data_IF_946786409989
#
_entry.id   IF_946786409989
#
_cell.length_a   1.000
_cell.length_b   1.000
_cell.length_c   1.000
_cell.angle_alpha   90.00
_cell.angle_beta   90.00
_cell.angle_gamma   90.00
#
_symmetry.space_group_name_H-M   'P 1'
#
loop_
_entity.id
_entity.type
_entity.pdbx_description
1 polymer ?
#
# COMPACT_ATOMS: atom_id res chain seq x y z
N UNK A 1 -6.42 -64.04 -14.51
CA UNK A 1 -6.57 -62.60 -13.95
C UNK A 1 -7.15 -61.94 -14.43
N UNK A 2 -7.87 -61.22 -13.79
CA UNK A 2 -8.86 -59.84 -13.46
C UNK A 2 -8.17 -58.95 -14.06
N UNK A 3 -8.54 -57.87 -14.55
CA UNK A 3 -8.46 -56.82 -15.32
C UNK A 3 -8.41 -55.50 -13.82
N UNK A 4 -7.03 -55.00 -13.83
CA UNK A 4 -7.43 -54.01 -13.03
C UNK A 4 -7.94 -53.00 -13.19
N UNK A 5 -8.68 -52.98 -11.83
CA UNK A 5 -10.19 -51.59 -12.04
C UNK A 5 -8.76 -50.27 -12.71
N UNK A 6 -9.70 -49.09 -13.53
CA UNK A 6 -8.85 -48.49 -13.48
C UNK A 6 -8.63 -47.39 -12.17
N UNK A 7 -7.78 -46.49 -12.17
CA UNK A 7 -7.65 -45.82 -10.50
C UNK A 7 -9.10 -44.83 -10.89
N UNK A 8 -9.83 -44.09 -9.60
CA UNK A 8 -11.14 -43.43 -10.17
C UNK A 8 -10.53 -41.87 -10.35
N UNK A 9 -11.06 -41.49 -11.13
CA UNK A 9 -11.30 -40.55 -11.93
C UNK A 9 -12.04 -39.83 -10.89
N UNK A 10 -11.27 -38.91 -10.31
CA UNK A 10 -11.32 -37.63 -9.87
C UNK A 10 -12.97 -36.63 -10.24
N UNK A 11 -13.43 -37.47 -8.76
CA UNK A 11 -15.16 -36.28 -9.25
C UNK A 11 -15.20 -35.62 -9.94
N UNK A 12 -15.65 -35.42 -11.16
CA UNK A 12 -15.65 -33.74 -11.84
C UNK A 12 -16.31 -32.78 -10.68
N UNK A 13 -15.20 -32.45 -10.23
CA UNK A 13 -15.56 -31.19 -8.74
C UNK A 13 -16.46 -30.60 -9.71
N UNK A 14 -17.78 -29.73 -8.19
CA UNK A 14 -18.35 -28.63 -9.43
C UNK A 14 -17.44 -27.30 -8.97
N UNK A 15 -17.93 -26.49 -9.88
CA UNK A 15 -17.68 -24.65 -9.92
C UNK A 15 -16.82 -24.74 -8.46
N UNK A 16 -17.45 -24.85 -7.75
CA UNK A 16 -16.90 -24.64 -5.92
C UNK A 16 -15.92 -25.23 -5.83
N UNK A 17 -15.38 -26.44 -6.32
CA UNK A 17 -14.49 -27.26 -6.02
C UNK A 17 -13.33 -27.48 -7.04
N UNK A 18 -13.13 -26.59 -8.27
CA UNK A 18 -12.47 -26.06 -8.89
C UNK A 18 -11.68 -24.43 -8.09
N UNK A 19 -12.76 -23.66 -7.61
CA UNK A 19 -12.29 -22.36 -7.04
C UNK A 19 -11.15 -23.01 -5.91
N UNK A 20 -11.87 -23.79 -4.86
CA UNK A 20 -11.15 -24.26 -3.67
C UNK A 20 -9.96 -24.99 -4.16
N UNK A 21 -9.64 -25.44 -5.27
CA UNK A 21 -8.39 -26.19 -5.80
C UNK A 21 -7.64 -24.94 -6.08
N UNK A 22 -8.04 -24.32 -7.01
CA UNK A 22 -7.41 -23.06 -7.21
C UNK A 22 -6.64 -22.27 -6.36
N UNK A 23 -7.60 -21.93 -4.61
CA UNK A 23 -6.83 -21.70 -3.79
C UNK A 23 -6.33 -22.74 -2.70
N UNK A 24 -5.81 -23.51 -3.52
CA UNK A 24 -5.14 -24.53 -2.55
C UNK A 24 -5.72 -25.15 -1.31
N UNK A 25 -7.04 -25.28 -1.50
CA UNK A 25 -8.16 -25.67 -0.21
C UNK A 25 -8.49 -27.28 -0.58
N UNK A 26 -8.69 -28.05 0.03
CA UNK A 26 -9.36 -29.23 -0.12
C UNK A 26 -11.03 -28.97 0.31
N UNK A 27 -11.56 -29.64 -0.15
CA UNK A 27 -13.12 -29.24 -0.49
C UNK A 27 -13.72 -29.61 0.77
N UNK A 28 -13.30 -30.88 1.33
CA UNK A 28 -13.75 -31.45 3.10
C UNK A 28 -13.21 -29.70 3.86
N UNK A 29 -12.49 -29.16 3.74
CA UNK A 29 -12.21 -28.13 4.59
C UNK A 29 -13.42 -27.28 5.18
N UNK A 30 -14.22 -27.08 3.53
CA UNK A 30 -15.28 -26.24 3.80
C UNK A 30 -16.72 -26.73 3.62
N UNK A 31 -17.80 -26.72 4.59
CA UNK A 31 -18.77 -26.94 4.74
C UNK A 31 -19.94 -25.98 3.99
N UNK A 32 -20.04 -25.60 3.08
CA UNK A 32 -20.59 -25.17 2.09
C UNK A 32 -21.40 -25.77 0.89
N UNK A 33 -22.47 -24.73 0.84
CA UNK A 33 -22.92 -25.48 -0.67
C UNK A 33 -21.90 -24.51 -2.20
N UNK A 34 -21.78 -25.52 -3.25
CA UNK A 34 -21.15 -24.92 -4.11
C UNK A 34 -21.74 -22.93 -4.63
N UNK A 35 -23.02 -22.96 -4.52
CA UNK A 35 -23.73 -21.71 -4.62
C UNK A 35 -23.08 -20.67 -3.77
N UNK A 36 -23.27 -21.35 -2.62
CA UNK A 36 -23.43 -20.09 -1.23
C UNK A 36 -21.51 -19.67 -1.37
N UNK A 37 -20.66 -20.74 -1.67
CA UNK A 37 -18.96 -20.82 -1.65
C UNK A 37 -18.76 -20.21 -2.80
N UNK A 38 -19.33 -19.76 -4.04
CA UNK A 38 -19.18 -18.97 -5.45
C UNK A 38 -19.93 -16.99 -4.57
N UNK A 39 -21.11 -17.03 -4.18
CA UNK A 39 -21.14 -15.77 -3.84
C UNK A 39 -20.68 -15.46 -2.69
N UNK A 40 -20.07 -16.43 -1.49
CA UNK A 40 -18.94 -15.87 -0.79
C UNK A 40 -17.37 -15.65 -1.12
N UNK A 41 -17.15 -15.97 -2.24
CA UNK A 41 -16.11 -15.84 -2.97
C UNK A 41 -16.54 -14.32 -3.45
N UNK A 42 -17.50 -14.21 -4.54
CA UNK A 42 -17.50 -13.14 -5.34
C UNK A 42 -17.57 -11.66 -4.72
N UNK A 43 -18.94 -11.74 -3.05
CA UNK A 43 -18.77 -10.70 -2.49
C UNK A 43 -17.38 -10.29 -1.87
N UNK A 44 -15.91 -11.66 -1.44
CA UNK A 44 -14.80 -11.29 -1.01
C UNK A 44 -14.33 -11.18 -1.86
N UNK A 45 -14.16 -10.88 -3.30
CA UNK A 45 -13.81 -10.18 -4.24
C UNK A 45 -13.88 -8.58 -4.19
N UNK A 46 -14.86 -8.59 -4.88
CA UNK A 46 -16.01 -7.06 -5.18
C UNK A 46 -15.54 -6.36 -3.78
N UNK A 47 -15.53 -6.62 -2.07
CA UNK A 47 -14.51 -6.00 -1.37
C UNK A 47 -13.51 -5.72 -1.51
N UNK A 48 -12.50 -6.59 -1.87
CA UNK A 48 -11.15 -6.30 -2.12
C UNK A 48 -10.92 -5.22 -2.88
N UNK A 49 -11.46 -5.56 -4.48
CA UNK A 49 -11.80 -4.58 -5.36
C UNK A 49 -12.20 -3.12 -5.09
N UNK A 50 -12.75 -3.16 -3.90
CA UNK A 50 -13.36 -1.87 -3.27
C UNK A 50 -12.16 -1.03 -2.45
N UNK A 51 -11.49 -1.33 -1.50
CA UNK A 51 -10.38 -1.53 -1.10
C UNK A 51 -9.20 -0.65 -1.88
N UNK A 52 -8.83 -1.77 -2.45
CA UNK A 52 -7.67 -0.89 -3.94
C UNK A 52 -7.73 -0.20 -4.34
N UNK A 53 -9.24 0.00 -4.41
CA UNK A 53 -9.50 1.37 -5.51
C UNK A 53 -9.37 2.35 -4.56
N UNK A 54 -10.10 2.42 -3.35
CA UNK A 54 -9.85 3.10 -2.36
C UNK A 54 -8.32 3.27 -2.31
N UNK A 55 -7.67 2.58 -2.22
CA UNK A 55 -6.14 2.98 -1.56
C UNK A 55 -5.57 3.48 -3.12
N UNK A 56 -6.15 3.17 -4.35
CA UNK A 56 -5.38 3.92 -5.14
C UNK A 56 -6.26 5.43 -5.81
N UNK A 57 -6.95 5.70 -5.18
CA UNK A 57 -7.52 7.07 -4.82
C UNK A 57 -6.83 7.85 -4.12
N UNK A 58 -6.99 6.93 -2.55
CA UNK A 58 -5.75 8.07 -1.86
C UNK A 58 -4.42 8.34 -2.19
N UNK A 59 -3.64 7.10 -2.72
CA UNK A 59 -2.34 7.53 -3.02
C UNK A 59 -2.31 8.53 -4.45
N UNK A 60 -3.50 8.84 -5.41
CA UNK A 60 -3.47 9.78 -6.22
C UNK A 60 -3.38 11.06 -5.77
N UNK A 61 -4.52 11.13 -5.26
CA UNK A 61 -4.58 12.04 -3.74
C UNK A 61 -3.04 12.52 -3.53
N UNK A 62 -2.55 11.74 -2.67
CA UNK A 62 -1.62 11.87 -1.52
C UNK A 62 -0.11 12.59 -2.92
N UNK A 63 -0.50 11.96 -3.77
CA UNK A 63 0.61 12.54 -4.97
C UNK A 63 0.14 14.02 -5.45
N UNK A 64 -1.13 14.45 -5.64
CA UNK A 64 -1.47 15.81 -6.68
C UNK A 64 -1.08 16.60 -5.61
N UNK A 65 -1.21 16.43 -4.22
CA UNK A 65 -1.01 17.22 -2.84
C UNK A 65 1.04 17.39 -3.27
N UNK A 66 1.64 16.36 -3.41
CA UNK A 66 3.18 16.39 -3.38
C UNK A 66 3.50 17.01 -4.96
N UNK A 67 2.21 17.85 -5.93
CA UNK A 67 2.73 17.97 -7.18
C UNK A 67 3.48 16.90 -8.08
N UNK A 68 3.40 15.85 -7.67
CA UNK A 68 3.80 14.53 -8.97
C UNK A 68 2.67 14.25 -9.51
N UNK A 69 3.64 13.53 -10.85
CA UNK A 69 2.50 13.19 -11.74
C UNK A 69 1.83 12.03 -11.44
N UNK A 70 0.52 11.79 -11.44
CA UNK A 70 -0.64 11.18 -10.55
C UNK A 70 -1.30 10.77 -12.40
N UNK A 71 -1.52 8.75 -12.09
CA UNK A 71 -2.37 8.13 -13.11
C UNK A 71 -3.77 8.18 -12.55
N UNK A 72 -4.53 7.79 -13.05
CA UNK A 72 -6.28 8.06 -12.85
C UNK A 72 -6.33 6.52 -11.81
N UNK A 73 -6.66 6.78 -10.79
CA UNK A 73 -7.48 5.69 -9.90
C UNK A 73 -8.05 4.51 -10.95
N UNK A 74 -8.38 3.35 -10.42
CA UNK A 74 -9.12 2.39 -11.45
C UNK A 74 -10.25 2.51 -10.57
N UNK A 75 -11.81 2.14 -11.34
CA UNK A 75 -12.53 2.01 -10.73
C UNK A 75 -12.92 0.63 -9.65
N UNK A 76 -13.52 -0.15 -9.07
CA UNK A 76 -13.10 -1.07 -8.35
C UNK A 76 -13.97 -2.28 -9.37
N UNK A 77 -15.16 -2.32 -10.41
CA UNK A 77 -15.76 -3.00 -11.47
C UNK A 77 -14.59 -2.56 -12.28
N UNK A 78 -13.43 -2.33 -12.50
CA UNK A 78 -12.44 -2.23 -13.55
C UNK A 78 -11.69 -2.94 -13.17
N UNK A 79 -11.57 -2.88 -11.87
CA UNK A 79 -10.04 -4.06 -11.05
C UNK A 79 -10.68 -5.40 -11.48
N UNK A 80 -11.84 -5.68 -10.97
CA UNK A 80 -12.14 -7.02 -10.78
C UNK A 80 -12.76 -7.34 -12.31
N UNK A 81 -12.77 -6.64 -13.28
CA UNK A 81 -13.00 -7.04 -14.75
C UNK A 81 -12.10 -7.38 -15.49
N UNK A 82 -10.68 -6.76 -14.97
CA UNK A 82 -9.45 -7.30 -15.21
C UNK A 82 -8.69 -8.17 -14.35
N UNK A 83 -9.32 -8.63 -12.97
CA UNK A 83 -8.87 -10.02 -12.41
C UNK A 83 -9.35 -10.93 -12.96
N UNK A 84 -10.55 -10.82 -13.25
CA UNK A 84 -10.85 -12.13 -14.10
C UNK A 84 -10.60 -12.31 -15.57
N UNK A 85 -10.25 -11.43 -16.06
CA UNK A 85 -9.39 -11.64 -17.34
C UNK A 85 -8.23 -12.42 -17.21
N UNK A 86 -8.08 -13.49 -18.19
CA UNK A 86 -7.12 -14.29 -18.88
C UNK A 86 -5.61 -13.14 -18.45
N UNK A 87 -5.23 -14.22 -17.39
CA UNK A 87 -3.66 -13.17 -17.01
C UNK A 87 -3.66 -12.25 -16.24
N UNK A 88 -5.34 -11.88 -15.33
CA UNK A 88 -5.21 -11.10 -14.53
C UNK A 88 -4.97 -11.30 -13.17
N UNK A 89 -4.36 -12.38 -12.73
CA UNK A 89 -3.58 -12.62 -11.19
C UNK A 89 -2.06 -11.68 -11.67
N UNK A 90 -1.48 -11.50 -12.96
CA UNK A 90 -0.32 -11.15 -12.82
C UNK A 90 -0.68 -9.06 -12.69
N UNK A 91 -1.34 -8.71 -12.76
CA UNK A 91 -2.24 -7.55 -12.34
C UNK A 91 -2.36 -6.85 -11.18
N UNK A 92 -3.30 -8.18 -10.12
CA UNK A 92 -3.21 -8.13 -8.96
C UNK A 92 -1.71 -8.16 -8.05
N UNK A 93 -1.06 -8.59 -8.39
CA UNK A 93 0.25 -8.91 -8.05
C UNK A 93 0.69 -7.60 -7.88
N UNK A 94 1.04 -6.95 -8.92
CA UNK A 94 1.73 -5.96 -9.67
C UNK A 94 0.84 -4.95 -8.81
N UNK A 95 -0.64 -4.48 -8.64
CA UNK A 95 -0.75 -3.58 -8.01
C UNK A 95 -0.64 -3.71 -6.35
N UNK A 96 -0.63 -4.97 -5.64
CA UNK A 96 -0.45 -5.21 -4.10
C UNK A 96 1.09 -4.92 -4.55
N UNK A 97 2.02 -5.20 -4.72
CA UNK A 97 3.81 -5.03 -4.37
C UNK A 97 3.18 -3.44 -4.33
N UNK A 98 2.70 -2.72 -5.62
CA UNK A 98 3.17 -0.95 -5.74
C UNK A 98 2.39 -0.93 -4.34
N UNK A 99 1.51 -1.22 -4.05
CA UNK A 99 1.06 -0.72 -2.53
C UNK A 99 1.82 -0.73 -1.40
N UNK A 100 2.87 -2.20 -1.22
CA UNK A 100 3.29 -2.06 -0.48
C UNK A 100 4.27 -1.33 -0.56
N UNK A 101 5.01 -0.81 -1.80
CA UNK A 101 5.95 0.25 -2.28
C UNK A 101 5.71 1.45 -1.66
N UNK A 102 4.43 1.95 -1.74
CA UNK A 102 3.42 2.79 -1.58
C UNK A 102 3.66 3.26 0.28
N UNK A 103 3.36 2.02 0.75
CA UNK A 103 3.70 2.31 2.18
C UNK A 103 4.92 2.30 3.14
N UNK A 104 5.72 1.43 2.25
CA UNK A 104 7.11 1.58 2.72
C UNK A 104 7.62 3.03 2.35
N UNK A 105 7.21 3.62 1.16
CA UNK A 105 7.93 5.14 0.95
C UNK A 105 7.44 5.83 1.88
N UNK A 106 6.26 5.83 2.49
CA UNK A 106 5.52 6.51 3.06
C UNK A 106 6.06 6.62 4.71
N UNK A 107 6.45 5.60 5.21
CA UNK A 107 6.72 5.64 6.31
C UNK A 107 8.80 5.77 6.73
N UNK A 108 9.45 5.89 5.40
CA UNK A 108 10.53 6.07 4.84
C UNK A 108 10.51 7.59 5.01
N UNK A 109 9.57 8.25 4.25
CA UNK A 109 9.82 9.54 4.28
C UNK A 109 9.31 10.04 5.28
N UNK A 110 8.17 9.40 6.19
CA UNK A 110 8.00 10.14 7.49
C UNK A 110 9.20 10.09 8.56
N UNK A 111 9.83 9.26 8.46
CA UNK A 111 11.18 8.66 9.52
C UNK A 111 12.12 9.95 9.03
N UNK A 112 12.19 9.80 7.83
CA UNK A 112 13.45 11.05 7.32
C UNK A 112 13.00 12.55 7.04
N UNK A 113 11.79 12.99 7.40
CA UNK A 113 10.88 14.21 7.43
C UNK A 113 11.65 14.27 9.05
N UNK A 114 10.70 13.44 9.75
CA UNK A 114 11.34 13.53 11.61
C UNK A 114 12.75 13.65 11.85
N UNK A 115 13.51 13.08 11.23
CA UNK A 115 15.34 13.01 11.69
C UNK A 115 15.26 14.39 11.05
N UNK A 116 14.97 14.66 9.74
CA UNK A 116 15.21 16.23 9.50
C UNK A 116 15.38 17.24 9.87
N UNK A 117 14.06 17.38 10.55
CA UNK A 117 13.81 18.21 11.54
C UNK A 117 14.13 18.32 13.31
N UNK A 118 14.36 16.50 13.90
CA UNK A 118 15.28 16.64 15.02
C UNK A 118 16.94 17.34 14.82
N UNK A 119 17.43 17.10 13.48
CA UNK A 119 18.92 17.82 13.21
C UNK A 119 18.62 19.31 13.18
N UNK A 120 17.98 20.00 12.62
CA UNK A 120 17.60 21.06 13.03
C UNK A 120 17.35 21.77 13.63
N UNK A 121 16.54 21.35 14.72
CA UNK A 121 16.48 21.36 15.93
C UNK A 121 17.20 21.12 16.99
N UNK A 122 18.53 20.54 16.59
CA UNK A 122 19.56 20.17 17.85
C UNK A 122 20.14 21.23 17.98
N UNK A 123 20.34 21.51 19.15
CA UNK A 123 21.25 22.32 20.23
C UNK A 123 22.58 22.59 19.40
N UNK A 124 23.65 21.61 18.71
CA UNK A 124 24.54 22.05 17.66
C UNK A 124 23.80 22.69 16.34
N UNK A 125 23.17 22.32 15.49
CA UNK A 125 22.60 23.10 14.80
C UNK A 125 21.52 24.43 15.25
N UNK A 126 21.67 24.47 16.21
CA UNK A 126 20.55 25.97 16.57
C UNK A 126 21.97 26.84 17.52
N UNK A 127 22.71 26.17 17.79
CA UNK A 127 24.35 27.00 18.05
C UNK A 127 25.11 27.88 17.10
N UNK A 128 25.69 27.06 16.19
CA UNK A 128 25.76 27.43 14.40
C UNK A 128 25.29 28.55 14.45
N UNK A 129 23.55 28.86 14.33
CA UNK A 129 23.08 29.37 13.66
C UNK A 129 22.70 30.90 14.72
N UNK A 130 23.00 30.66 16.25
CA UNK A 130 22.44 31.83 16.70
C UNK A 130 23.64 32.44 17.78
N UNK A 131 24.88 32.11 17.41
CA UNK A 131 26.39 32.49 17.78
C UNK A 131 26.17 32.54 19.28
N UNK A 132 25.56 31.40 19.91
CA UNK A 132 26.31 31.75 21.62
C UNK A 132 25.36 32.43 22.10
N UNK A 133 24.06 33.43 21.85
CA UNK A 133 23.32 33.95 22.47
C UNK A 133 22.40 32.89 23.15
N UNK A 134 22.38 32.66 24.30
CA UNK A 134 21.57 31.86 25.07
C UNK A 134 20.11 32.01 25.18
N UNK A 135 19.89 33.56 25.15
CA UNK A 135 18.33 34.00 24.90
C UNK A 135 18.04 33.71 23.62
N UNK A 136 18.49 34.16 22.73
CA UNK A 136 18.33 33.94 21.19
C UNK A 136 17.85 31.86 21.22
N UNK A 137 18.85 31.80 21.28
CA UNK A 137 18.74 29.65 21.83
C UNK A 137 17.55 29.50 21.99
N UNK A 138 17.08 30.13 23.26
CA UNK A 138 15.74 29.42 24.03
C UNK A 138 14.46 30.05 23.11
N UNK A 139 14.53 31.31 22.92
CA UNK A 139 13.26 31.68 22.20
C UNK A 139 13.11 30.91 20.63
N UNK A 140 14.30 30.64 20.21
CA UNK A 140 14.25 29.68 18.38
C UNK A 140 14.05 28.22 19.44
N UNK A 141 13.95 27.55 20.14
CA UNK A 141 13.38 26.73 20.46
C UNK A 141 11.96 26.39 21.27
N UNK A 142 11.94 27.76 22.01
CA UNK A 142 10.11 27.90 22.31
C UNK A 142 9.39 28.06 21.18
N UNK A 143 9.58 28.72 20.18
CA UNK A 143 9.27 28.99 18.69
C UNK A 143 9.13 27.47 18.10
N UNK A 144 10.27 26.85 18.00
CA UNK A 144 9.77 25.44 17.03
C UNK A 144 8.77 24.33 17.98
N UNK A 145 8.66 24.69 19.22
CA UNK A 145 7.59 23.06 20.21
C UNK A 145 6.51 24.43 20.60
N UNK A 146 6.26 25.51 20.44
CA UNK A 146 4.75 26.41 20.92
C UNK A 146 3.39 26.19 20.52
N UNK A 147 3.59 25.21 19.55
CA UNK A 147 2.07 24.33 19.18
C UNK A 147 1.80 25.10 17.77
N UNK A 148 1.88 26.02 17.41
CA UNK A 148 1.55 26.75 15.84
C UNK A 148 0.98 26.02 15.06
N UNK A 149 -0.03 26.21 13.98
CA UNK A 149 -0.47 25.27 12.59
C UNK A 149 0.67 24.74 12.31
N UNK A 150 1.16 23.84 11.54
CA UNK A 150 2.29 22.69 10.88
C UNK A 150 2.83 23.83 10.29
N UNK A 151 4.54 23.99 10.91
CA UNK A 151 5.13 24.67 10.09
C UNK A 151 5.70 24.50 9.16
N UNK A 152 5.06 25.42 7.84
CA UNK A 152 5.58 25.53 6.29
C UNK A 152 6.59 24.69 6.15
N UNK A 153 7.48 24.86 6.82
CA UNK A 153 9.22 24.34 6.21
C UNK A 153 9.06 23.06 7.53
N UNK A 154 8.31 22.34 8.15
CA UNK A 154 8.45 21.15 7.95
C UNK A 154 7.58 20.26 7.40
N UNK A 155 6.40 20.64 6.55
CA UNK A 155 5.83 20.07 5.58
C UNK A 155 6.53 20.14 4.55
N UNK A 156 7.05 20.98 3.80
CA UNK A 156 7.75 21.16 2.54
C UNK A 156 9.30 20.21 2.57
N UNK A 157 9.82 20.53 4.11
CA UNK A 157 11.16 18.93 4.75
C UNK A 157 10.53 17.76 4.41
N UNK A 158 9.16 17.50 4.83
CA UNK A 158 8.62 16.22 4.93
C UNK A 158 8.59 15.62 3.47
N UNK A 159 7.81 16.49 2.86
CA UNK A 159 7.12 16.10 1.15
C UNK A 159 8.45 15.80 0.53
N UNK A 160 9.50 16.91 0.24
CA UNK A 160 10.51 16.42 -0.20
C UNK A 160 11.40 15.14 0.31
N UNK A 161 11.31 14.47 1.40
CA UNK A 161 11.89 13.34 1.91
C UNK A 161 11.52 11.92 1.48
N UNK A 162 9.81 12.57 1.67
CA UNK A 162 8.95 11.77 0.96
C UNK A 162 9.05 11.15 -0.59
N UNK A 163 8.76 12.41 -1.15
CA UNK A 163 9.11 12.09 -3.16
C UNK A 163 10.66 11.21 -3.06
N UNK A 164 11.14 11.87 -2.62
CA UNK A 164 13.24 11.51 -2.86
C UNK A 164 12.71 9.69 -2.68
N UNK A 165 12.37 9.48 -1.16
CA UNK A 165 12.22 8.02 -1.00
C UNK A 165 11.06 7.69 -1.93
N UNK A 166 9.94 7.84 -2.29
CA UNK A 166 9.02 7.30 -3.40
C UNK A 166 9.78 7.08 -4.63
N UNK A 167 10.57 8.16 -5.57
CA UNK A 167 11.32 7.96 -6.75
C UNK A 167 12.27 6.82 -6.31
N UNK A 168 13.23 6.97 -5.27
CA UNK A 168 14.31 5.66 -5.20
C UNK A 168 13.79 4.12 -5.24
N UNK A 169 12.15 4.16 -4.84
CA UNK A 169 11.63 2.75 -4.26
C UNK A 169 11.39 2.52 -5.90
N UNK A 170 10.40 3.55 -6.57
CA UNK A 170 9.74 3.30 -8.15
C UNK A 170 10.81 2.95 -8.99
N UNK A 171 11.96 3.47 -8.64
CA UNK A 171 13.16 2.65 -9.62
C UNK A 171 13.59 1.37 -9.56
N UNK A 172 13.27 0.66 -7.90
CA UNK A 172 14.07 -0.92 -8.27
C UNK A 172 12.69 -1.61 -8.49
N UNK A 173 11.44 -1.19 -8.69
CA UNK A 173 10.12 -2.28 -8.59
C UNK A 173 10.58 -2.39 -10.25
N UNK A 174 11.52 -1.25 -11.35
CA UNK A 174 11.39 -1.77 -12.61
C UNK A 174 12.56 -2.82 -13.15
#
# INVERSE_FOLDING_TARGET
PRPASPPPRPAAGGPGGELLNAAGLPRSAVALTDIDLLRGAGAALAALADGLAAQAAARQQARRELGLATAPAPAAEALLAQWLAPGGAASVTQLLAETAAHSEATLHGVQAGLRTTLDALAPAALRGRHKGNAAALWQAYEAAFAGGPADPAFIDRFAKAFAAAYAARADTAR
#
